data_IF_558931229705
#
_entry.id   IF_558931229705
#
_cell.length_a   1.000
_cell.length_b   1.000
_cell.length_c   1.000
_cell.angle_alpha   90.00
_cell.angle_beta   90.00
_cell.angle_gamma   90.00
#
_symmetry.space_group_name_H-M   'P 1'
#
loop_
_entity.id
_entity.type
_entity.pdbx_description
1 polymer ?
#
# COMPACT_ATOMS: atom_id res chain seq x y z
N UNK A 1 -2.39 -3.67 -9.39
CA UNK A 1 -3.77 -2.67 -9.56
C UNK A 1 -4.52 -2.71 -8.33
N UNK A 2 -5.31 -3.53 -8.91
CA UNK A 2 -6.67 -3.29 -8.06
C UNK A 2 -6.51 -3.25 -6.59
N UNK A 3 -6.15 -4.58 -5.76
CA UNK A 3 -5.24 -4.56 -4.21
C UNK A 3 -4.87 -3.26 -3.69
N UNK A 4 -3.81 -2.47 -4.57
CA UNK A 4 -3.15 -1.66 -4.41
C UNK A 4 -4.25 -0.11 -4.57
N UNK A 5 -4.90 0.22 -5.02
CA UNK A 5 -6.19 1.02 -5.09
C UNK A 5 -6.95 0.93 -3.87
N UNK A 6 -7.35 -0.51 -3.31
CA UNK A 6 -7.34 -0.64 -2.24
C UNK A 6 -7.02 -0.29 -0.94
N UNK A 7 -6.02 -0.47 -0.84
CA UNK A 7 -4.94 -0.09 0.23
C UNK A 7 -4.38 1.16 0.68
N UNK A 8 -4.56 1.65 -1.24
CA UNK A 8 -4.28 3.45 -1.05
C UNK A 8 -5.18 4.22 -0.65
N UNK A 9 -6.64 3.97 -1.42
CA UNK A 9 -7.87 4.36 -0.62
C UNK A 9 -8.21 4.06 1.04
N UNK A 10 -8.24 2.92 1.41
CA UNK A 10 -8.33 2.87 3.15
C UNK A 10 -7.36 2.93 3.87
N UNK A 11 -5.95 3.89 3.17
CA UNK A 11 -4.97 4.40 3.71
C UNK A 11 -5.47 5.98 3.63
N UNK A 12 -5.75 6.66 2.41
CA UNK A 12 -6.53 7.35 2.37
C UNK A 12 -7.45 8.11 3.27
N UNK A 13 -8.57 7.63 3.22
CA UNK A 13 -9.77 7.77 3.63
C UNK A 13 -10.16 7.07 5.08
N UNK A 14 -9.07 6.52 5.93
CA UNK A 14 -8.96 6.42 7.41
C UNK A 14 -7.82 7.52 7.98
N UNK A 15 -6.92 7.90 6.93
CA UNK A 15 -6.13 9.02 8.05
C UNK A 15 -7.04 10.43 8.33
N UNK A 16 -8.06 10.25 6.98
CA UNK A 16 -9.00 11.50 7.80
C UNK A 16 -10.07 11.34 8.48
N UNK A 17 -11.09 10.00 8.51
CA UNK A 17 -11.94 9.53 9.58
C UNK A 17 -11.57 7.98 10.08
N UNK A 18 -11.04 8.16 11.21
CA UNK A 18 -10.29 7.11 12.16
C UNK A 18 -10.83 5.96 12.59
N UNK A 19 -10.87 4.82 12.16
CA UNK A 19 -11.66 3.71 12.53
C UNK A 19 -10.39 3.08 13.37
N UNK A 20 -11.23 2.82 14.82
CA UNK A 20 -10.15 1.70 15.27
C UNK A 20 -10.69 0.68 15.69
N UNK A 21 -11.68 0.21 14.74
CA UNK A 21 -11.78 -1.46 14.92
C UNK A 21 -12.33 -1.99 13.22
N UNK A 22 -12.02 -2.37 12.67
CA UNK A 22 -11.77 -3.60 11.86
C UNK A 22 -10.44 -4.26 11.65
N UNK A 23 -11.40 -5.70 11.94
CA UNK A 23 -10.55 -6.96 11.48
C UNK A 23 -9.80 -7.17 10.25
N UNK A 24 -11.30 -6.97 8.94
CA UNK A 24 -10.51 -6.97 7.82
C UNK A 24 -9.78 -5.81 7.22
N UNK A 25 -9.85 -4.86 7.87
CA UNK A 25 -8.55 -3.41 7.40
C UNK A 25 -7.14 -4.12 8.01
N UNK A 26 -7.43 -4.85 8.89
CA UNK A 26 -6.03 -5.54 9.88
C UNK A 26 -5.26 -6.37 8.81
N UNK A 27 -6.65 -7.40 8.45
CA UNK A 27 -5.91 -8.54 7.41
C UNK A 27 -5.41 -7.87 5.91
N UNK A 28 -6.24 -6.80 5.11
CA UNK A 28 -5.20 -5.58 4.14
C UNK A 28 -4.30 -5.32 4.21
N UNK A 29 -3.91 -4.76 5.88
CA UNK A 29 -2.80 -3.87 5.80
C UNK A 29 -1.46 -4.78 6.16
N UNK A 30 -2.37 -6.07 6.69
CA UNK A 30 -0.98 -7.24 6.93
C UNK A 30 -0.77 -8.10 5.37
N UNK A 31 -1.65 -8.29 4.71
CA UNK A 31 -1.25 -8.19 3.30
C UNK A 31 -0.81 -7.73 2.24
N UNK A 32 -0.64 -6.74 2.30
CA UNK A 32 -0.17 -5.49 1.94
C UNK A 32 1.35 -5.40 2.22
N UNK A 33 1.85 -5.30 3.76
CA UNK A 33 3.33 -5.52 4.24
C UNK A 33 3.89 -6.82 3.68
N UNK A 34 2.99 -8.29 3.82
CA UNK A 34 3.97 -9.31 3.16
C UNK A 34 3.84 -9.06 1.56
N UNK A 35 3.04 -8.51 1.04
CA UNK A 35 3.24 -8.48 -0.49
C UNK A 35 4.01 -7.36 -0.82
N UNK A 36 4.69 -6.26 -0.10
CA UNK A 36 5.83 -5.49 0.00
C UNK A 36 7.07 -6.14 0.09
N UNK A 37 7.08 -6.53 0.93
CA UNK A 37 8.35 -7.49 1.51
C UNK A 37 8.76 -8.57 0.47
N UNK A 38 7.70 -9.49 0.03
CA UNK A 38 7.86 -10.50 -1.04
C UNK A 38 8.20 -9.55 -2.74
N UNK A 39 7.89 -8.39 -2.59
CA UNK A 39 8.14 -7.70 -3.88
C UNK A 39 9.82 -7.13 -3.60
N UNK A 40 10.50 -6.85 -2.68
CA UNK A 40 11.50 -6.34 -2.49
C UNK A 40 12.92 -7.84 -2.33
N UNK A 41 12.23 -8.75 -1.95
CA UNK A 41 12.64 -9.60 -2.27
C UNK A 41 13.11 -10.47 -3.53
N UNK A 42 12.31 -10.50 -4.08
CA UNK A 42 11.85 -10.81 -5.65
C UNK A 42 12.95 -10.23 -6.62
N UNK A 43 12.82 -8.73 -6.23
CA UNK A 43 13.42 -7.54 -6.83
C UNK A 43 15.35 -7.87 -6.80
N UNK A 44 15.60 -8.10 -5.37
CA UNK A 44 17.02 -8.51 -4.58
C UNK A 44 17.17 -9.73 -5.43
N UNK A 45 16.66 -11.02 -5.47
CA UNK A 45 16.73 -12.14 -6.01
C UNK A 45 17.18 -11.58 -7.81
N UNK A 46 16.61 -10.99 -8.13
CA UNK A 46 17.14 -10.33 -9.86
C UNK A 46 17.79 -9.57 -9.70
N UNK A 47 18.94 -8.99 -8.88
CA UNK A 47 19.67 -8.30 -9.10
C UNK A 47 20.01 -6.53 -9.23
N UNK A 48 18.19 -6.22 -8.80
CA UNK A 48 17.38 -5.10 -8.13
C UNK A 48 17.64 -4.86 -7.04
N UNK A 49 18.20 -3.73 -6.19
CA UNK A 49 18.14 -3.57 -4.70
C UNK A 49 17.58 -2.63 -4.68
N UNK A 50 16.78 -1.36 -5.43
CA UNK A 50 16.03 -0.41 -4.87
C UNK A 50 15.12 -0.36 -5.56
N UNK A 51 13.94 -1.43 -5.38
CA UNK A 51 12.93 -1.41 -5.47
C UNK A 51 11.47 -0.76 -4.79
N UNK A 52 11.61 0.86 -5.36
CA UNK A 52 10.94 1.62 -4.40
C UNK A 52 9.91 1.43 -4.81
N UNK A 53 9.30 0.32 -5.69
CA UNK A 53 7.12 0.46 -5.77
C UNK A 53 6.88 -0.65 -4.73
N UNK A 54 8.15 -1.52 -4.29
CA UNK A 54 7.81 -2.53 -3.43
C UNK A 54 7.99 -1.72 -2.12
N UNK A 55 8.60 -1.33 -1.81
CA UNK A 55 8.86 -0.08 -0.91
C UNK A 55 7.33 1.05 -0.24
N UNK A 56 6.78 1.15 -1.20
CA UNK A 56 5.37 2.14 -1.23
C UNK A 56 4.55 0.89 -1.03
N UNK A 57 4.14 -0.68 -0.94
CA UNK A 57 3.39 -1.29 -0.68
C UNK A 57 3.57 -1.83 0.68
N UNK A 58 5.09 -2.10 1.00
CA UNK A 58 5.00 -1.86 2.34
C UNK A 58 5.16 -1.09 3.38
N UNK A 59 5.19 0.23 2.93
CA UNK A 59 5.03 1.33 4.08
C UNK A 59 3.28 1.36 4.12
N UNK A 60 3.23 0.97 3.28
CA UNK A 60 1.49 1.49 3.38
C UNK A 60 0.89 0.45 3.63
N UNK A 61 1.22 -0.84 3.91
CA UNK A 61 0.83 -1.75 4.58
C UNK A 61 1.40 -1.31 6.26
N UNK A 62 2.44 -1.05 6.80
CA UNK A 62 2.73 -0.96 7.32
C UNK A 62 1.73 0.60 8.37
N UNK A 63 1.76 1.78 7.77
CA UNK A 63 0.85 2.51 8.02
C UNK A 63 -0.32 2.32 8.02
N UNK A 64 -1.14 1.54 7.33
CA UNK A 64 -2.53 1.25 7.45
C UNK A 64 -2.51 0.08 8.82
N UNK A 65 -1.61 -0.60 9.33
CA UNK A 65 -1.53 -1.36 10.46
C UNK A 65 -1.35 -0.24 11.36
N UNK A 66 -0.41 0.99 11.69
CA UNK A 66 -0.20 1.55 12.75
C UNK A 66 -1.41 2.49 13.13
N UNK A 67 -2.47 2.89 11.90
CA UNK A 67 -3.69 3.59 12.11
C UNK A 67 -4.66 2.63 12.70
N UNK A 68 -4.88 1.88 12.37
CA UNK A 68 -5.89 0.85 13.04
C UNK A 68 -5.56 0.38 14.32
N UNK A 69 -3.98 0.78 15.05
CA UNK A 69 -3.64 0.82 16.40
C UNK A 69 -3.79 2.27 16.99
N UNK A 70 -4.44 3.19 16.43
CA UNK A 70 -4.62 4.54 16.49
C UNK A 70 -3.53 5.71 16.50
N UNK A 71 -2.42 4.99 15.67
CA UNK A 71 -1.57 5.83 15.57
C UNK A 71 -1.73 6.73 14.04
N UNK A 72 -1.68 7.89 14.28
CA UNK A 72 -1.82 8.86 12.74
C UNK A 72 -1.07 9.71 12.60
N UNK A 73 -0.46 9.90 11.27
CA UNK A 73 0.57 10.85 11.51
C UNK A 73 -0.15 11.64 10.38
N UNK A 74 -0.18 12.72 9.70
CA UNK A 74 -0.73 13.48 8.85
C UNK A 74 0.18 13.24 7.36
N UNK A 75 1.28 12.91 7.53
CA UNK A 75 2.14 12.05 5.81
C UNK A 75 1.38 11.10 5.79
N UNK A 76 1.05 9.95 6.29
CA UNK A 76 0.05 8.83 5.55
C UNK A 76 -0.35 9.30 4.41
N UNK A 77 -1.62 10.29 4.35
CA UNK A 77 -2.33 10.41 3.38
C UNK A 77 -1.43 10.59 1.84
N UNK A 78 -0.13 11.12 2.35
CA UNK A 78 0.72 11.47 0.74
C UNK A 78 1.15 9.54 0.66
N UNK A 79 1.46 9.17 1.43
CA UNK A 79 1.71 7.77 0.78
C UNK A 79 0.64 6.97 -0.06
N UNK A 80 -0.53 7.68 0.94
CA UNK A 80 -1.73 6.56 0.33
C UNK A 80 -2.03 7.09 -1.28
N UNK A 81 -1.74 8.25 -1.36
CA UNK A 81 -2.15 9.05 -2.96
C UNK A 81 -0.98 8.62 -3.35
N UNK A 82 -0.12 8.02 -3.31
CA UNK A 82 1.25 7.54 -4.33
C UNK A 82 1.22 6.38 -4.45
N UNK A 83 0.50 5.35 -3.84
CA UNK A 83 -0.03 4.13 -3.79
C UNK A 83 -1.49 3.92 -4.79
N UNK A 84 -2.24 4.73 -4.54
CA UNK A 84 -3.82 5.14 -5.69
C UNK A 84 -3.05 5.23 -7.13
N UNK A 85 -2.02 6.42 -6.96
CA UNK A 85 -1.24 6.51 -8.44
C UNK A 85 -0.52 5.69 -8.97
N UNK A 86 0.28 4.76 -8.31
CA UNK A 86 0.78 3.75 -8.98
C UNK A 86 -0.20 2.64 -9.04
N UNK A 87 -1.50 2.76 -8.30
CA UNK A 87 -2.66 1.40 -9.28
C UNK A 87 -3.18 1.65 -9.94
N UNK A 88 -3.17 3.10 -10.16
CA UNK A 88 -4.15 3.73 -11.67
C UNK A 88 -3.12 3.46 -13.19
N UNK A 89 -2.01 3.75 -12.41
CA UNK A 89 -0.68 3.61 -13.80
C UNK A 89 -0.41 2.11 -14.00
N UNK A 90 -0.52 0.94 -12.97
CA UNK A 90 -0.60 -0.16 -13.00
C UNK A 90 -2.09 -0.64 -14.06
N UNK A 91 -2.76 -0.16 -13.76
CA UNK A 91 -3.92 -0.34 -14.30
C UNK A 91 -4.35 0.48 -16.07
N UNK A 92 -3.59 1.33 -16.03
CA UNK A 92 -3.55 1.68 -17.66
C UNK A 92 -2.87 0.91 -18.48
N UNK A 93 -1.73 0.58 -17.98
CA UNK A 93 -0.70 -0.24 -18.68
C UNK A 93 -1.37 -1.31 -19.42
N UNK A 94 -2.02 -2.03 -18.44
CA UNK A 94 -2.55 -3.17 -18.73
C UNK A 94 -3.77 -3.07 -19.55
N UNK A 95 -4.67 -2.19 -19.47
CA UNK A 95 -5.65 -2.12 -20.80
C UNK A 95 -4.63 -1.32 -21.42
N UNK A 96 -3.77 -0.98 -21.90
CA UNK A 96 -3.30 -0.63 -23.42
C UNK A 96 -2.59 -1.46 -24.33
N UNK A 97 -2.03 -2.14 -23.50
CA UNK A 97 -1.17 -3.55 -23.96
C UNK A 97 -1.64 -5.18 -23.29
N UNK A 98 -3.30 -5.46 -23.72
CA UNK A 98 -3.88 -6.70 -23.11
C UNK A 98 -3.07 -8.08 -23.77
#
# INVERSE_FOLDING_TARGET
GLFDLMVGAALTILTIFPVHSGGLLFYIGLIALFKGLWSIITAAAAGFYFDILGMFDLLAGVFLLLLINGIVFGFFIYIGILVILKALYSILIFMIKP
#
